data_IF_688790014560
#
_entry.id   IF_688790014560
#
_cell.length_a   1.000
_cell.length_b   1.000
_cell.length_c   1.000
_cell.angle_alpha   90.00
_cell.angle_beta   90.00
_cell.angle_gamma   90.00
#
_symmetry.space_group_name_H-M   'P 1'
#
loop_
_entity.id
_entity.type
_entity.pdbx_description
1 polymer ?
#
# COMPACT_ATOMS: atom_id res chain seq x y z
N UNK A 1 10.11 -11.71 5.06
CA UNK A 1 10.53 -10.87 4.01
C UNK A 1 9.39 -9.39 4.48
N UNK A 2 10.10 -8.25 4.63
CA UNK A 2 9.79 -7.51 5.12
C UNK A 2 9.40 -6.63 3.55
N UNK A 3 7.99 -6.25 3.06
CA UNK A 3 8.20 -5.09 1.72
C UNK A 3 8.49 -3.68 2.26
N UNK A 4 9.58 -3.21 1.64
CA UNK A 4 9.51 -1.66 1.96
C UNK A 4 8.80 -1.16 0.91
N UNK A 5 7.93 -0.15 1.02
CA UNK A 5 7.36 0.75 -0.49
C UNK A 5 7.81 2.02 -0.52
N UNK A 6 8.25 2.89 -1.23
CA UNK A 6 8.71 4.13 -1.69
C UNK A 6 7.58 4.57 -2.69
N UNK A 7 7.72 6.49 -2.54
CA UNK A 7 7.29 6.77 -3.53
C UNK A 7 7.03 6.47 -4.98
N UNK A 8 7.71 5.65 -5.55
CA UNK A 8 7.61 5.28 -6.67
C UNK A 8 7.25 3.86 -6.93
N UNK A 9 6.73 3.08 -6.03
CA UNK A 9 6.37 2.12 -6.05
C UNK A 9 5.04 1.51 -6.64
N UNK A 10 4.71 0.62 -7.57
CA UNK A 10 3.75 0.92 -8.07
C UNK A 10 2.76 0.00 -7.21
N UNK A 11 1.60 0.09 -7.22
CA UNK A 11 0.54 0.06 -6.64
C UNK A 11 -0.09 -1.44 -6.99
N UNK A 12 -0.02 -1.85 -7.77
CA UNK A 12 -0.16 -3.20 -8.34
C UNK A 12 0.47 -4.52 -7.74
N UNK A 13 2.18 -3.83 -8.04
CA UNK A 13 3.14 -4.73 -7.33
C UNK A 13 2.78 -5.04 -5.80
N UNK A 14 2.36 -3.36 -5.25
CA UNK A 14 1.93 -3.71 -3.67
C UNK A 14 0.97 -4.68 -3.41
N UNK A 15 -0.39 -4.55 -4.08
CA UNK A 15 -1.63 -5.78 -3.93
C UNK A 15 -0.66 -6.97 -4.74
N UNK A 16 0.29 -6.87 -5.51
CA UNK A 16 0.57 -8.35 -5.18
C UNK A 16 1.31 -9.31 -4.57
N UNK A 17 1.91 -8.35 -3.78
CA UNK A 17 3.16 -9.19 -2.71
C UNK A 17 2.45 -8.59 -1.20
N UNK A 18 1.33 -7.96 -1.16
CA UNK A 18 0.84 -7.91 0.07
C UNK A 18 -0.89 -6.99 -0.39
N UNK A 19 -1.83 -7.80 -0.46
CA UNK A 19 -3.19 -7.53 -0.96
C UNK A 19 -3.81 -7.05 0.73
N UNK A 20 -2.99 -7.25 1.83
CA UNK A 20 -3.81 -6.96 3.12
C UNK A 20 -3.47 -5.31 2.72
N UNK A 21 -2.82 -4.89 2.17
CA UNK A 21 -2.96 -2.87 1.82
C UNK A 21 -3.85 -2.45 1.28
N UNK A 22 -5.15 -3.17 0.49
CA UNK A 22 -5.96 -2.65 -0.09
C UNK A 22 -6.60 -1.79 0.69
N UNK A 23 -7.18 -1.91 1.78
CA UNK A 23 -7.61 -1.32 3.02
C UNK A 23 -7.43 0.24 3.17
N UNK A 24 -6.03 0.67 3.29
CA UNK A 24 -5.76 2.17 3.28
C UNK A 24 -4.99 2.74 2.20
N UNK A 25 -5.86 2.05 0.38
CA UNK A 25 -5.53 2.68 -0.71
C UNK A 25 -7.16 2.87 -0.54
N UNK A 26 -7.98 1.84 0.14
CA UNK A 26 -9.69 2.61 -0.26
C UNK A 26 -9.79 3.76 0.75
N UNK A 27 -8.74 3.75 2.19
CA UNK A 27 -8.89 4.91 3.43
C UNK A 27 -8.63 5.96 2.33
N UNK A 28 -8.02 6.13 1.01
CA UNK A 28 -7.72 7.35 0.46
C UNK A 28 -8.43 8.06 -0.54
N UNK A 29 -9.23 7.11 -1.06
CA UNK A 29 -10.26 7.27 -1.57
C UNK A 29 -10.30 6.59 -2.94
N UNK A 30 -9.34 5.83 -3.60
CA UNK A 30 -9.29 4.87 -4.65
C UNK A 30 -10.40 3.52 -4.03
N UNK A 31 -11.33 3.57 -5.36
CA UNK A 31 -12.28 2.70 -5.68
C UNK A 31 -12.07 1.37 -6.18
N UNK A 32 -11.38 1.38 -6.80
CA UNK A 32 -11.51 0.23 -7.99
C UNK A 32 -9.49 -0.39 -8.05
N UNK A 33 -9.19 -0.89 -7.28
CA UNK A 33 -8.09 -1.41 -7.27
C UNK A 33 -7.75 -2.53 -7.68
N UNK A 34 -8.66 -3.06 -8.93
CA UNK A 34 -8.54 -4.26 -9.83
C UNK A 34 -8.35 -3.73 -11.11
N UNK A 35 -8.95 -1.93 -11.59
CA UNK A 35 -8.49 -1.62 -12.87
C UNK A 35 -7.38 -1.32 -13.01
N UNK A 36 -6.49 -1.52 -14.45
CA UNK A 36 -5.12 -1.66 -14.85
C UNK A 36 -5.00 0.04 -14.73
N UNK A 37 -5.85 0.82 -14.65
CA UNK A 37 -5.50 2.35 -14.32
C UNK A 37 -4.56 2.03 -13.04
N UNK A 38 -5.75 2.02 -12.00
CA UNK A 38 -5.42 2.30 -10.37
C UNK A 38 -3.68 1.16 -10.27
N UNK A 39 -3.89 -0.06 -11.17
CA UNK A 39 -2.90 -0.94 -10.47
C UNK A 39 -1.67 -0.11 -11.77
N UNK A 40 -1.49 0.34 -12.29
CA UNK A 40 -0.49 0.72 -12.75
C UNK A 40 0.36 2.18 -12.69
N UNK A 41 -0.26 3.44 -11.14
CA UNK A 41 0.00 4.30 -10.71
C UNK A 41 1.06 4.01 -9.92
N UNK A 42 2.01 5.05 -9.42
CA UNK A 42 2.68 4.74 -7.93
C UNK A 42 1.73 5.40 -7.21
N UNK A 43 2.79 5.04 -5.92
CA UNK A 43 2.16 5.65 -4.51
C UNK A 43 1.78 7.08 -4.24
N UNK A 44 2.97 7.79 -5.42
CA UNK A 44 3.06 9.10 -5.55
C UNK A 44 2.17 9.52 -6.35
N UNK A 45 1.98 9.14 -7.26
CA UNK A 45 0.73 9.44 -7.92
C UNK A 45 -0.48 9.63 -7.46
N UNK A 46 -0.67 8.38 -7.14
CA UNK A 46 -2.35 8.07 -6.41
C UNK A 46 -2.29 9.36 -4.96
N UNK A 47 -1.61 9.25 -4.25
CA UNK A 47 -1.37 10.54 -3.31
C UNK A 47 -1.77 11.97 -3.84
N UNK A 48 -0.97 12.35 -5.14
CA UNK A 48 -1.52 13.63 -5.60
C UNK A 48 -3.08 13.89 -5.88
N UNK A 49 -3.62 12.43 -6.82
CA UNK A 49 -4.96 12.80 -7.57
C UNK A 49 -5.80 12.29 -6.13
N UNK A 50 -5.48 12.15 -5.20
CA UNK A 50 -6.21 12.08 -4.19
C UNK A 50 -5.96 13.06 -3.43
N UNK A 51 -5.26 14.45 -3.15
CA UNK A 51 -4.60 15.09 -2.63
C UNK A 51 -4.27 14.83 -1.05
N UNK A 52 -3.55 13.63 -0.98
CA UNK A 52 -3.73 13.24 0.08
C UNK A 52 -1.68 13.57 0.30
N UNK A 53 -1.15 13.61 1.16
CA UNK A 53 0.23 13.52 1.46
C UNK A 53 1.18 12.45 1.61
N UNK A 54 2.35 12.22 0.70
CA UNK A 54 2.76 11.03 0.12
C UNK A 54 3.56 10.37 1.55
N UNK A 55 4.39 11.18 1.98
CA UNK A 55 5.41 11.01 3.31
C UNK A 55 4.68 10.59 4.72
N UNK A 56 3.81 11.09 5.17
CA UNK A 56 2.68 10.24 6.03
C UNK A 56 1.88 9.18 5.93
N UNK A 57 1.62 9.06 4.59
CA UNK A 57 0.83 7.47 4.20
C UNK A 57 1.81 6.69 3.54
N UNK A 58 3.24 6.96 3.34
CA UNK A 58 4.04 6.04 3.59
C UNK A 58 4.60 5.41 4.29
N UNK A 59 4.64 6.28 5.72
CA UNK A 59 4.87 5.67 6.78
C UNK A 59 3.84 4.91 7.39
N UNK A 60 2.77 5.02 6.73
CA UNK A 60 1.84 4.48 7.85
C UNK A 60 1.77 2.74 7.40
N UNK A 61 1.20 3.06 5.57
CA UNK A 61 1.55 1.23 4.88
C UNK A 61 2.81 0.74 5.21
N UNK A 62 3.89 1.42 5.69
CA UNK A 62 5.47 0.63 5.84
C UNK A 62 5.25 0.09 7.58
N UNK A 63 4.36 1.15 8.04
CA UNK A 63 4.37 0.82 9.33
C UNK A 63 3.41 -0.60 9.61
N UNK A 64 1.97 -0.52 8.75
CA UNK A 64 1.31 -1.43 8.54
C UNK A 64 1.78 -2.92 8.36
N UNK A 65 2.15 -3.05 7.26
CA UNK A 65 3.02 -3.99 6.63
C UNK A 65 3.79 -4.44 7.87
N UNK A 66 4.67 -3.90 8.13
CA UNK A 66 5.71 -4.05 9.32
C UNK A 66 4.92 -5.20 10.34
N UNK A 67 3.69 -4.34 10.98
CA UNK A 67 2.81 -4.81 11.93
C UNK A 67 2.39 -6.13 11.63
N UNK A 68 1.35 -6.25 10.55
CA UNK A 68 1.21 -7.02 9.79
C UNK A 68 2.34 -8.42 9.48
N UNK A 69 3.25 -8.35 9.05
CA UNK A 69 4.13 -9.58 9.20
C UNK A 69 4.69 -9.92 10.25
N UNK A 70 4.80 -9.06 10.96
CA UNK A 70 5.23 -9.60 12.85
C UNK A 70 4.24 -10.45 13.47
N UNK A 71 2.83 -10.07 12.87
CA UNK A 71 1.49 -11.12 13.50
C UNK A 71 1.69 -11.96 13.12
N UNK A 72 1.48 -12.50 11.94
CA UNK A 72 1.66 -13.36 11.10
C UNK A 72 2.98 -14.55 11.58
N UNK A 73 3.81 -13.89 11.37
CA UNK A 73 5.07 -14.64 11.90
C UNK A 73 4.73 -15.53 13.80
N UNK A 74 4.16 -14.40 14.09
CA UNK A 74 4.12 -14.97 15.55
C UNK A 74 2.80 -15.92 15.45
N UNK A 75 1.66 -16.09 14.71
CA UNK A 75 0.93 -16.95 14.61
C UNK A 75 1.22 -18.26 14.15
N UNK A 76 2.10 -18.21 13.48
CA UNK A 76 2.95 -19.47 12.53
C UNK A 76 3.96 -19.90 13.75
N UNK A 77 4.12 -19.41 14.88
CA UNK A 77 5.16 -20.39 15.31
C UNK A 77 4.11 -21.09 16.63
#
# INVERSE_FOLDING_TARGET
MAVKIEKSTIIGDILDVAPQAAPLFFAIGMHCLGCPSSRGETVEEACMVHGIECEPFLAQLNHYLAAYEAAETEKNN
#
